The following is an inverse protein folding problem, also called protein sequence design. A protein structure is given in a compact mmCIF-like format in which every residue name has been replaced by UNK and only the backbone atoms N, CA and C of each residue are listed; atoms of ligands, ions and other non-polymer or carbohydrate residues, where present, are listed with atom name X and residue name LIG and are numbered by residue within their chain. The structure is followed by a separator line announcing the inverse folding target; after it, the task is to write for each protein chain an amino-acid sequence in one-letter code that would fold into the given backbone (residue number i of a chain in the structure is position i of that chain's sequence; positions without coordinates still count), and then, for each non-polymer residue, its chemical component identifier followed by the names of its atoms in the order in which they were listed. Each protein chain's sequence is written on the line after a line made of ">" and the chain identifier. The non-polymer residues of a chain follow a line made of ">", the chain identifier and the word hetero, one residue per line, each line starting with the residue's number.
data_IF_409446543269
#
_entry.id   IF_409446543269
#
_cell.length_a   1.000
_cell.length_b   1.000
_cell.length_c   1.000
_cell.angle_alpha   90.00
_cell.angle_beta   90.00
_cell.angle_gamma   90.00
#
_symmetry.space_group_name_H-M   'P 1'
#
loop_
_entity.id
_entity.type
_entity.pdbx_description
1 polymer ?
#
# COMPACT_ATOMS: atom_id res chain seq x y z
N UNK A 1 -5.97 -1.70 4.62
CA UNK A 1 -7.43 -1.94 3.42
C UNK A 1 -7.51 -0.78 3.15
N UNK A 2 -8.83 0.41 3.99
CA UNK A 2 -8.85 1.43 3.95
C UNK A 2 -8.21 2.55 3.00
N UNK A 3 -7.13 2.32 3.91
CA UNK A 3 -6.12 3.35 3.66
C UNK A 3 -5.78 3.73 2.24
N UNK A 4 -5.30 2.18 1.01
CA UNK A 4 -4.51 1.96 0.32
C UNK A 4 -6.09 2.33 -1.07
N UNK A 5 -7.29 2.38 -0.59
CA UNK A 5 -8.64 2.07 -1.43
C UNK A 5 -8.73 4.02 -1.60
N UNK A 6 -8.71 4.46 -0.45
CA UNK A 6 -8.32 6.03 -0.41
C UNK A 6 -7.25 6.75 -1.14
N UNK A 7 -6.04 5.93 -1.11
CA UNK A 7 -4.86 6.59 -1.95
C UNK A 7 -5.48 6.39 -3.85
N UNK A 8 -6.00 4.82 -3.93
CA UNK A 8 -6.40 4.94 -4.97
C UNK A 8 -7.06 5.53 -5.51
N UNK A 9 -8.48 5.86 -4.96
CA UNK A 9 -9.81 6.89 -5.07
C UNK A 9 -8.90 8.45 -5.47
N UNK A 10 -8.03 8.73 -4.68
CA UNK A 10 -7.52 10.34 -4.31
C UNK A 10 -6.19 10.42 -5.48
N UNK A 11 -5.91 9.70 -6.15
CA UNK A 11 -5.01 9.41 -7.16
C UNK A 11 -5.89 9.79 -8.78
N UNK A 12 -7.01 9.21 -9.08
CA UNK A 12 -7.63 8.86 -9.92
C UNK A 12 -8.23 10.40 -10.06
N UNK A 13 -8.85 10.65 -9.03
CA UNK A 13 -9.77 12.21 -8.95
C UNK A 13 -8.48 13.04 -9.36
N UNK A 14 -7.28 12.80 -8.48
CA UNK A 14 -6.35 14.03 -9.08
C UNK A 14 -6.31 13.78 -10.44
N UNK A 15 -5.67 12.67 -11.11
CA UNK A 15 -5.63 12.74 -12.31
C UNK A 15 -6.44 13.34 -13.60
N UNK A 16 -7.95 13.17 -12.78
CA UNK A 16 -9.41 13.55 -13.57
C UNK A 16 -9.27 15.18 -13.61
N UNK A 17 -9.02 15.74 -12.56
CA UNK A 17 -9.07 17.01 -12.38
C UNK A 17 -7.95 17.96 -13.16
N UNK A 18 -6.74 16.99 -12.81
CA UNK A 18 -5.77 17.98 -13.67
C UNK A 18 -5.69 17.55 -15.56
N UNK A 19 -6.45 16.55 -15.92
CA UNK A 19 -6.51 16.18 -17.08
C UNK A 19 -5.55 15.19 -17.50
N UNK A 20 -5.18 14.56 -16.61
CA UNK A 20 -3.93 13.58 -16.81
C UNK A 20 -4.81 12.28 -17.44
N UNK A 21 -3.52 10.99 -17.92
CA UNK A 21 -4.05 9.80 -18.36
C UNK A 21 -4.56 9.46 -17.14
N UNK A 22 -5.08 8.28 -17.70
CA UNK A 22 -5.57 6.92 -16.31
C UNK A 22 -4.31 6.70 -15.59
N UNK A 23 -4.66 6.63 -14.13
CA UNK A 23 -3.43 6.22 -13.48
C UNK A 23 -3.65 4.57 -13.66
N UNK A 24 -4.88 3.82 -13.14
CA UNK A 24 -4.96 2.84 -13.39
C UNK A 24 -5.85 2.38 -14.25
N UNK A 25 -5.46 0.87 -15.19
CA UNK A 25 -6.15 0.21 -15.95
C UNK A 25 -7.40 -0.68 -15.00
N UNK A 26 -8.71 -1.10 -15.36
CA UNK A 26 -9.29 -1.99 -14.83
C UNK A 26 -8.56 -3.14 -14.46
N UNK A 27 -7.96 -4.30 -14.88
CA UNK A 27 -7.08 -5.09 -14.82
C UNK A 27 -5.73 -4.92 -13.27
N UNK A 28 -4.87 -3.66 -13.96
CA UNK A 28 -4.90 -3.36 -11.85
C UNK A 28 -5.27 -2.93 -10.96
N UNK A 29 -6.52 -2.33 -10.79
CA UNK A 29 -7.48 -2.39 -10.04
C UNK A 29 -7.71 -3.58 -9.38
N UNK A 30 -8.44 -4.77 -10.36
CA UNK A 30 -8.74 -6.23 -9.97
C UNK A 30 -7.11 -7.10 -9.26
N UNK A 31 -5.85 -7.16 -9.66
CA UNK A 31 -4.99 -7.48 -9.16
C UNK A 31 -4.41 -6.56 -7.72
N UNK A 32 -4.43 -5.39 -7.71
CA UNK A 32 -4.67 -4.58 -6.39
C UNK A 32 -5.79 -5.33 -5.16
N UNK A 33 -7.24 -5.40 -5.49
CA UNK A 33 -8.02 -5.71 -4.82
C UNK A 33 -7.96 -7.31 -4.11
N UNK A 34 -7.23 -8.24 -5.06
CA UNK A 34 -7.16 -9.85 -5.16
C UNK A 34 -5.92 -10.33 -4.46
N UNK A 35 -4.84 -9.31 -4.90
CA UNK A 35 -3.45 -9.89 -4.44
C UNK A 35 -3.18 -9.08 -3.10
N UNK A 36 -2.95 -7.92 -3.47
CA UNK A 36 -2.17 -6.89 -2.67
C UNK A 36 -3.31 -5.98 -1.24
N UNK A 37 -4.40 -6.60 -1.51
CA UNK A 37 -5.54 -6.29 -0.51
C UNK A 37 -5.53 -7.75 0.53
N UNK A 38 -5.91 -8.65 -0.23
CA UNK A 38 -6.64 -9.90 0.20
C UNK A 38 -5.13 -10.73 1.06
N UNK A 39 -4.06 -10.55 0.79
CA UNK A 39 -2.90 -11.09 1.43
C UNK A 39 -2.90 -10.69 2.59
N UNK A 40 -2.51 -9.41 3.01
CA UNK A 40 -2.24 -9.05 4.02
C UNK A 40 -3.16 -8.67 4.81
N UNK A 41 -4.93 -8.60 4.68
CA UNK A 41 -5.33 -9.05 5.30
C UNK A 41 -6.01 -10.10 5.91
N UNK A 42 -5.69 -11.34 5.30
CA UNK A 42 -5.70 -12.64 6.24
C UNK A 42 -4.91 -12.53 6.87
N UNK A 43 -3.75 -12.06 6.82
CA UNK A 43 -2.47 -12.39 7.69
C UNK A 43 -2.45 -11.48 8.48
N UNK A 44 -3.22 -10.24 8.61
CA UNK A 44 -3.52 -9.40 10.15
C UNK A 44 -4.25 -10.19 10.88
N UNK A 45 -5.33 -11.07 10.13
CA UNK A 45 -6.18 -11.56 10.45
C UNK A 45 -5.73 -12.44 12.17
N UNK A 46 -5.00 -13.28 11.60
CA UNK A 46 -3.99 -14.35 12.37
C UNK A 46 -3.00 -13.79 13.10
N UNK A 47 -2.77 -12.16 13.30
CA UNK A 47 -1.55 -11.70 13.92
C UNK A 47 -2.28 -12.33 15.42
N UNK A 48 -0.61 -12.76 16.37
CA UNK A 48 -0.86 -13.10 17.27
C UNK A 48 -1.38 -11.74 18.57
N UNK A 49 -2.13 -12.67 19.23
CA UNK A 49 -2.48 -11.77 20.08
C UNK A 49 -1.69 -10.78 21.18
N UNK A 50 -1.68 -9.47 21.64
CA UNK A 50 -1.15 -9.29 23.01
C UNK A 50 -1.14 -9.91 24.29
N UNK A 51 -0.37 -10.14 24.96
CA UNK A 51 -0.79 -10.53 26.41
C UNK A 51 -1.48 -9.22 26.96
N UNK A 52 -1.12 -8.00 26.85
CA UNK A 52 -2.03 -7.08 27.35
C UNK A 52 -3.66 -7.11 27.31
N UNK A 53 -4.22 -7.63 26.19
CA UNK A 53 -5.55 -7.56 25.67
C UNK A 53 -6.38 -8.02 27.05
N UNK A 54 -6.07 -9.07 27.87
CA UNK A 54 -6.86 -9.42 28.97
C UNK A 54 -6.71 -7.80 29.90
N UNK A 55 -5.67 -7.42 30.11
CA UNK A 55 -5.60 -5.88 30.68
C UNK A 55 -6.65 -4.68 30.42
N UNK A 56 -7.18 -4.79 29.27
CA UNK A 56 -7.68 -3.80 28.62
C UNK A 56 -8.94 -3.86 28.90
N UNK A 57 -9.76 -2.14 29.27
CA UNK A 57 -11.16 -2.62 29.27
C UNK A 57 -12.14 -2.39 28.25
N UNK A 58 -13.19 -3.37 28.20
CA UNK A 58 -13.94 -3.77 27.18
C UNK A 58 -14.69 -2.63 27.04
N UNK A 59 -14.41 -2.99 25.32
CA UNK A 59 -15.22 -1.54 24.28
C UNK A 59 -16.85 -1.19 24.61
N UNK A 60 -16.93 -0.36 24.74
CA UNK A 60 -18.47 0.64 24.99
C UNK A 60 -19.07 -0.40 24.13
N UNK A 61 -20.78 -1.09 24.17
CA UNK A 61 -21.36 -1.36 22.96
C UNK A 61 -22.03 -0.88 22.18
N UNK A 62 -21.60 0.59 22.36
CA UNK A 62 -21.80 1.95 21.30
C UNK A 62 -21.17 2.48 20.51
N UNK A 63 -19.95 1.88 20.67
CA UNK A 63 -18.75 2.74 20.09
C UNK A 63 -18.56 1.77 18.49
N UNK A 64 -18.81 3.05 17.66
CA UNK A 64 -18.53 2.61 16.14
C UNK A 64 -17.21 2.24 16.45
N UNK A 65 -17.03 1.51 15.10
CA UNK A 65 -15.69 0.70 14.97
C UNK A 65 -14.56 1.45 13.93
N UNK A 66 -15.71 2.86 13.02
CA UNK A 66 -14.71 3.59 12.77
C UNK A 66 -15.11 4.94 13.40
N UNK A 67 -14.04 4.86 14.41
CA UNK A 67 -13.86 6.21 15.36
C UNK A 67 -13.08 7.17 14.82
N UNK A 68 -13.76 8.86 14.94
CA UNK A 68 -13.01 9.85 14.53
C UNK A 68 -11.33 9.54 14.67
N UNK A 69 -10.79 8.96 15.21
CA UNK A 69 -9.30 8.78 15.06
C UNK A 69 -8.85 7.87 14.01
N UNK A 70 -9.63 6.62 14.11
CA UNK A 70 -9.15 5.98 12.90
C UNK A 70 -9.22 6.01 11.40
N UNK A 71 -10.53 7.17 11.06
CA UNK A 71 -11.10 7.74 9.97
C UNK A 71 -10.13 8.63 9.49
N UNK A 72 -9.17 9.28 10.46
CA UNK A 72 -7.79 10.58 10.55
C UNK A 72 -6.76 9.81 10.24
N UNK A 73 -6.83 8.42 10.35
CA UNK A 73 -5.24 7.72 10.47
C UNK A 73 -6.25 7.38 8.73
N UNK A 74 -6.70 6.98 8.67
CA UNK A 74 -7.45 6.26 7.34
C UNK A 74 -7.05 7.05 6.57
N UNK A 75 -7.57 8.60 6.48
CA UNK A 75 -7.09 9.50 5.64
C UNK A 75 -5.52 9.93 5.41
N UNK A 76 -4.98 10.43 6.51
CA UNK A 76 -3.31 10.99 6.47
C UNK A 76 -2.84 9.52 5.89
N UNK A 77 -2.72 7.90 6.19
CA UNK A 77 -2.37 7.16 5.42
C UNK A 77 -2.58 7.14 3.63
N UNK A 78 -3.77 7.45 3.53
CA UNK A 78 -3.98 7.08 2.53
C UNK A 78 -3.21 8.13 1.37
N UNK A 79 -3.48 9.53 1.93
CA UNK A 79 -2.95 10.74 1.45
C UNK A 79 -1.32 10.19 1.43
N UNK A 80 -0.74 9.75 2.18
CA UNK A 80 0.49 10.16 1.76
C UNK A 80 0.55 8.84 1.10
N UNK A 81 0.00 7.57 0.71
CA UNK A 81 -0.09 6.93 -0.29
C UNK A 81 -0.32 7.22 -1.12
N UNK A 82 -1.20 7.51 -1.68
CA UNK A 82 -1.19 8.42 -2.99
C UNK A 82 -0.67 9.15 -3.69
N UNK A 83 0.28 10.34 -2.64
CA UNK A 83 1.36 11.08 -2.93
C UNK A 83 2.16 10.37 -3.40
N UNK A 84 2.98 10.01 -2.88
CA UNK A 84 4.02 8.97 -3.24
C UNK A 84 3.75 7.88 -4.92
N UNK A 85 2.31 7.49 -4.93
CA UNK A 85 1.77 6.66 -6.19
C UNK A 85 1.78 7.88 -6.92
N UNK A 86 1.49 9.12 -6.68
CA UNK A 86 1.52 10.16 -7.94
C UNK A 86 3.04 10.88 -8.30
N UNK A 87 3.86 10.76 -7.72
CA UNK A 87 5.14 10.98 -7.54
C UNK A 87 5.59 9.90 -8.94
N UNK A 88 5.01 9.04 -8.63
CA UNK A 88 5.98 7.28 -9.26
C UNK A 88 4.89 7.51 -10.21
N UNK A 89 3.53 8.07 -10.90
CA UNK A 89 2.98 8.49 -12.52
C UNK A 89 3.74 9.47 -12.37
N UNK A 90 4.12 10.89 -12.42
CA UNK A 90 4.91 11.73 -12.89
C UNK A 90 6.39 11.50 -13.15
N UNK A 91 6.64 10.70 -12.52
CA UNK A 91 8.21 10.45 -13.03
C UNK A 91 8.24 9.16 -14.27
N UNK A 92 6.92 8.66 -14.59
CA UNK A 92 6.72 7.36 -15.45
C UNK A 92 6.31 8.44 -16.60
N UNK A 93 6.03 9.42 -16.34
CA UNK A 93 5.45 10.05 -17.30
C UNK A 93 5.81 11.19 -17.96
N UNK A 94 7.14 11.59 -17.61
CA UNK A 94 8.28 11.71 -18.53
C UNK A 94 8.79 10.95 -19.34
N UNK A 95 8.22 9.86 -19.22
CA UNK A 95 8.60 9.23 -20.53
C UNK A 95 7.36 8.85 -21.48
N UNK A 96 6.30 7.67 -20.80
CA UNK A 96 5.21 7.92 -21.78
C UNK A 96 4.01 7.48 -20.44
N UNK A 97 2.93 7.67 -21.04
CA UNK A 97 1.46 7.74 -20.55
C UNK A 97 1.39 6.17 -19.43
N UNK A 98 2.04 5.10 -21.03
CA UNK A 98 1.78 3.64 -20.05
C UNK A 98 3.03 3.33 -19.23
N UNK A 99 3.94 3.76 -19.02
CA UNK A 99 5.30 4.03 -17.52
C UNK A 99 4.83 4.76 -16.64
N UNK A 100 4.00 5.56 -16.93
CA UNK A 100 3.58 6.43 -15.53
C UNK A 100 1.92 5.34 -15.02
N UNK A 101 1.24 4.93 -16.00
CA UNK A 101 0.34 3.91 -15.59
C UNK A 101 0.71 3.01 -14.62
N UNK A 102 1.85 1.99 -14.81
CA UNK A 102 2.53 0.95 -14.86
C UNK A 102 4.01 1.54 -13.64
N UNK A 103 4.37 2.45 -13.24
CA UNK A 103 5.01 2.71 -12.18
C UNK A 103 3.91 3.14 -10.67
N UNK A 104 2.66 3.95 -11.44
CA UNK A 104 1.37 4.09 -10.40
C UNK A 104 1.18 2.72 -9.68
N UNK A 105 0.84 2.19 -10.75
CA UNK A 105 0.25 0.56 -10.18
C UNK A 105 0.99 0.12 -9.37
N UNK A 106 2.23 0.04 -9.98
CA UNK A 106 3.63 -1.44 -9.40
C UNK A 106 3.62 -0.24 -7.79
N UNK A 107 3.77 1.10 -7.93
CA UNK A 107 4.07 1.73 -6.65
C UNK A 107 2.90 1.42 -5.37
N UNK A 108 1.67 1.60 -6.17
CA UNK A 108 0.45 1.23 -5.19
C UNK A 108 0.46 0.25 -4.72
N UNK A 109 0.73 -0.96 -5.62
CA UNK A 109 0.57 -2.01 -4.95
C UNK A 109 1.56 -2.64 -3.81
N UNK A 110 3.08 -2.27 -4.32
CA UNK A 110 3.86 -1.87 -3.11
C UNK A 110 3.71 -1.42 -1.96
N UNK A 111 3.51 -0.26 -1.92
CA UNK A 111 3.48 0.37 -1.14
C UNK A 111 1.96 0.07 -0.06
N UNK A 112 1.00 -0.92 -0.64
CA UNK A 112 0.22 -1.43 0.21
C UNK A 112 0.52 -2.45 0.87
N UNK A 113 1.51 -3.48 0.26
CA UNK A 113 1.97 -4.91 0.83
C UNK A 113 2.93 -4.25 2.13
N UNK A 114 3.81 -3.00 1.77
CA UNK A 114 4.48 -3.06 2.78
C UNK A 114 3.68 -1.74 4.32
N UNK A 115 2.37 -1.07 3.79
CA UNK A 115 1.63 -0.82 4.79
C UNK A 115 1.04 -1.57 5.00
N UNK A 116 0.93 -3.30 5.19
CA UNK A 116 0.36 -3.89 6.26
C UNK A 116 1.24 -3.93 6.96
N UNK A 117 2.46 -4.00 7.34
CA UNK A 117 3.38 -3.57 8.63
C UNK A 117 2.95 -2.44 9.14
N UNK A 118 2.48 -1.61 8.96
CA UNK A 118 2.35 -0.13 9.56
C UNK A 118 0.88 -0.61 10.31
N UNK A 119 -0.03 -1.65 9.95
CA UNK A 119 -1.26 -1.88 10.20
C UNK A 119 -1.24 -2.61 11.63
N UNK A 120 0.07 -3.09 11.96
CA UNK A 120 0.27 -4.23 13.21
C UNK A 120 -0.24 -3.80 14.32
N UNK A 121 0.46 -2.33 14.38
CA UNK A 121 0.13 -1.38 15.85
C UNK A 121 -0.23 -0.10 15.34
N UNK A 122 -0.68 0.51 16.25
CA UNK A 122 -1.06 2.22 16.50
C UNK A 122 -0.12 2.45 16.60
N UNK A 123 1.28 1.93 17.57
CA UNK A 123 2.21 2.57 17.61
C UNK A 123 3.72 2.32 16.51
N UNK A 124 4.65 3.03 16.61
CA UNK A 124 5.69 2.91 15.85
C UNK A 124 6.70 0.97 16.39
N UNK A 125 6.68 0.67 15.17
CA UNK A 125 6.85 -0.65 14.94
C UNK A 125 8.24 -1.05 14.66
N UNK A 126 9.01 0.31 13.99
CA UNK A 126 10.57 -0.10 13.62
C UNK A 126 11.52 -1.14 14.13
N UNK A 127 12.33 -1.76 13.92
CA UNK A 127 12.96 -2.54 14.55
C UNK A 127 12.71 -3.35 15.97
N UNK A 128 11.20 -3.44 16.12
CA UNK A 128 11.02 -3.96 17.62
C UNK A 128 10.65 -5.51 16.54
N UNK A 129 10.39 -6.87 17.73
CA UNK A 129 10.04 -7.58 17.63
C UNK A 129 8.96 -8.18 17.27
N UNK A 130 7.74 -6.93 17.13
CA UNK A 130 6.19 -7.08 16.76
C UNK A 130 6.43 -6.82 15.31
N UNK A 131 7.39 -6.46 14.86
CA UNK A 131 7.87 -5.89 13.29
C UNK A 131 7.94 -7.74 12.63
N UNK A 132 8.68 -8.72 13.25
CA UNK A 132 8.55 -9.88 12.52
C UNK A 132 7.83 -11.05 13.38
N UNK A 133 7.42 -11.10 13.95
CA UNK A 133 6.66 -11.72 15.12
C UNK A 133 5.33 -12.57 14.06
N UNK A 134 4.99 -12.07 13.29
CA UNK A 134 3.76 -12.49 12.47
C UNK A 134 4.48 -13.55 10.50
N UNK A 135 4.74 -14.47 11.07
CA UNK A 135 4.96 -15.46 9.77
C UNK A 135 4.58 -15.49 8.95
N UNK A 136 3.27 -15.39 8.54
CA UNK A 136 2.12 -15.23 7.94
C UNK A 136 2.14 -13.99 7.44
N UNK A 137 2.58 -12.98 7.66
CA UNK A 137 2.20 -10.99 6.95
C UNK A 137 3.96 -11.18 6.48
N UNK A 138 5.27 -11.92 6.93
CA UNK A 138 5.83 -11.57 5.95
C UNK A 138 5.74 -12.75 5.01
N UNK A 139 5.14 -14.06 5.22
CA UNK A 139 4.68 -14.72 3.67
C UNK A 139 4.11 -13.76 2.95
N UNK A 140 2.68 -13.69 3.48
CA UNK A 140 2.07 -12.62 2.55
C UNK A 140 2.73 -11.33 1.71
N UNK A 141 3.27 -10.85 2.07
CA UNK A 141 4.20 -10.01 1.48
C UNK A 141 5.50 -10.42 0.71
N UNK A 142 5.89 -11.58 0.24
CA UNK A 142 6.81 -12.13 -0.02
C UNK A 142 5.94 -12.42 -1.50
N UNK A 143 4.86 -12.77 -1.26
CA UNK A 143 4.06 -13.88 -2.00
C UNK A 143 4.12 -12.58 -2.98
N UNK A 144 3.34 -11.51 -2.29
CA UNK A 144 2.45 -10.35 -3.21
C UNK A 144 3.74 -9.90 -4.02
N UNK A 145 5.14 -9.77 -3.17
CA UNK A 145 6.22 -8.84 -3.92
C UNK A 145 6.38 -9.86 -5.36
N UNK A 146 6.63 -10.89 -4.81
CA UNK A 146 6.95 -12.30 -6.50
C UNK A 146 6.09 -11.92 -7.13
N UNK A 147 4.67 -12.04 -6.64
CA UNK A 147 3.90 -11.96 -8.08
C UNK A 147 3.85 -10.60 -8.76
N UNK A 148 3.83 -9.34 -7.91
CA UNK A 148 3.93 -8.10 -8.55
C UNK A 148 5.38 -7.67 -9.78
N UNK A 149 6.58 -8.42 -8.89
CA UNK A 149 7.58 -8.37 -9.90
C UNK A 149 7.36 -9.04 -11.20
N UNK A 150 7.04 -10.47 -11.32
CA UNK A 150 6.52 -11.44 -12.00
C UNK A 150 5.21 -10.77 -12.83
N UNK A 151 4.53 -9.88 -12.78
CA UNK A 151 3.80 -9.28 -13.55
C UNK A 151 4.85 -7.83 -14.30
N UNK A 152 5.27 -7.85 -13.82
CA UNK A 152 6.87 -6.27 -14.36
C UNK A 152 7.64 -6.92 -14.89
N UNK A 153 8.21 -7.88 -14.82
CA UNK A 153 9.49 -8.39 -15.28
C UNK A 153 9.35 -9.43 -16.77
N UNK A 154 8.38 -10.43 -16.41
CA UNK A 154 7.96 -11.66 -17.25
C UNK A 154 6.68 -10.70 -18.79
N UNK A 155 7.67 -11.07 -19.70
CA UNK A 155 7.01 -9.99 -20.61
C UNK A 155 5.47 -10.63 -21.51
N UNK A 156 5.40 -12.06 -20.96
CA UNK A 156 4.17 -12.40 -21.20
C UNK A 156 3.11 -11.90 -20.41
N UNK A 157 3.40 -11.94 -19.36
CA UNK A 157 2.52 -11.03 -17.83
C UNK A 157 2.26 -9.71 -17.92
N UNK A 158 3.02 -8.95 -19.03
CA UNK A 158 2.74 -7.47 -19.19
C UNK A 158 2.01 -6.94 -20.27
N UNK A 159 1.83 -7.72 -21.08
CA UNK A 159 0.39 -8.08 -22.05
C UNK A 159 -0.91 -7.71 -21.60
N UNK A 160 -0.77 -9.02 -20.40
CA UNK A 160 -1.67 -9.56 -19.81
C UNK A 160 -2.35 -8.28 -19.05
N UNK A 161 -1.83 -8.05 -18.16
CA UNK A 161 -1.76 -7.33 -16.92
C UNK A 161 -1.55 -5.47 -17.72
N UNK A 162 -1.61 -5.37 -19.29
CA UNK A 162 -1.24 -3.96 -19.70
C UNK A 162 -0.22 -3.01 -18.82
N UNK A 163 1.00 -3.34 -18.38
CA UNK A 163 2.01 -3.00 -17.59
C UNK A 163 2.89 -2.56 -19.13
N UNK A 164 3.60 -1.50 -18.78
CA UNK A 164 5.15 -1.05 -19.62
C UNK A 164 5.84 -1.77 -19.00
N UNK A 165 7.30 -2.03 -19.82
CA UNK A 165 8.47 -2.54 -19.22
C UNK A 165 9.26 -1.04 -18.48
N UNK A 166 9.63 -1.82 -17.78
CA UNK A 166 10.13 -0.40 -16.54
C UNK A 166 12.00 -1.05 -16.91
N UNK A 167 12.57 0.50 -16.90
CA UNK A 167 14.15 0.40 -16.60
C UNK A 167 14.44 0.22 -15.14
N UNK A 168 15.80 -0.17 -14.96
CA UNK A 168 16.34 -0.11 -13.48
C UNK A 168 16.21 0.91 -12.39
N UNK A 169 16.36 2.17 -13.84
CA UNK A 169 16.08 3.36 -12.22
C UNK A 169 14.84 3.88 -12.04
N UNK A 170 13.83 3.30 -12.80
CA UNK A 170 12.08 3.37 -12.68
C UNK A 170 11.55 2.12 -11.97
N UNK A 171 12.13 1.26 -11.88
CA UNK A 171 12.06 0.07 -10.95
C UNK A 171 12.17 0.36 -9.31
N UNK A 172 13.74 1.06 -9.15
CA UNK A 172 14.42 1.63 -8.00
C UNK A 172 13.24 2.66 -7.47
N UNK A 173 12.81 3.41 -8.17
CA UNK A 173 12.15 4.41 -7.84
C UNK A 173 10.74 4.11 -7.08
N UNK A 174 10.39 3.19 -8.17
CA UNK A 174 9.07 3.13 -7.16
C UNK A 174 9.15 1.89 -5.85
N UNK A 175 10.45 1.08 -5.87
CA UNK A 175 10.87 0.55 -4.57
C UNK A 175 11.42 1.24 -3.84
N UNK A 176 11.89 2.52 -3.93
CA UNK A 176 11.82 3.89 -2.98
C UNK A 176 10.96 4.25 -2.45
N UNK A 177 10.00 4.86 -3.48
CA UNK A 177 9.14 5.22 -2.72
C UNK A 177 8.15 4.49 -1.88
N UNK A 178 8.00 3.16 -2.74
CA UNK A 178 6.67 2.31 -1.89
C UNK A 178 7.06 2.34 -0.06
N UNK A 179 9.08 1.91 -0.41
CA UNK A 179 9.36 1.70 1.05
C UNK A 179 9.39 3.15 1.91
N UNK A 180 9.44 4.49 1.30
CA UNK A 180 9.33 5.70 1.62
C UNK A 180 8.46 6.04 2.28
N UNK A 181 6.81 5.43 1.88
CA UNK A 181 5.41 5.38 2.28
C UNK A 181 5.63 4.65 3.80
N UNK A 182 6.15 3.53 3.96
CA UNK A 182 6.64 2.91 5.37
C UNK A 182 7.31 3.66 6.48
N UNK A 183 8.40 4.72 6.10
CA UNK A 183 9.12 5.59 6.64
C UNK A 183 8.27 6.57 7.36
N UNK A 184 7.49 7.33 6.51
CA UNK A 184 6.39 8.61 6.55
C UNK A 184 5.72 8.03 7.48
N UNK A 185 4.99 6.88 7.11
CA UNK A 185 3.69 6.93 7.87
C UNK A 185 4.40 6.62 9.30
N UNK A 186 5.37 5.61 9.69
CA UNK A 186 5.81 5.25 10.99
C UNK A 186 6.65 6.51 11.68
N UNK A 187 6.89 7.37 10.97
CA UNK A 187 7.18 8.56 10.89
C UNK A 187 5.95 9.48 11.78
N UNK A 188 4.99 9.56 11.12
CA UNK A 188 3.35 10.11 11.51
C UNK A 188 2.98 9.39 12.90
N UNK A 189 3.70 8.34 13.10
CA UNK A 189 2.46 7.38 14.37
C UNK A 189 3.74 8.25 15.67
N UNK A 190 4.66 8.61 15.58
CA UNK A 190 5.72 8.65 16.28
C UNK A 190 5.70 10.12 16.38
N UNK A 191 4.88 11.15 15.82
CA UNK A 191 4.19 12.46 16.21
C UNK A 191 3.44 12.47 16.43
N UNK A 192 2.01 11.44 16.32
CA UNK A 192 0.77 11.71 16.64
C UNK A 192 0.53 10.65 18.53
N UNK A 193 1.63 10.65 19.08
CA UNK A 193 1.84 10.41 20.36
C UNK A 193 0.88 10.95 21.43
#
# INVERSE_FOLDING_TARGET
>A
MLSGNTAGILAVLYASFMALPVPFKAVHLLFINLLTDSLPAIALGVEPHSSDVMNEKPRPKNQSILTKKVLTNICVEGIVIGVMTMIAFYVGFLRNAEVASTMAFSTLCLSRLVHGFNCKSDKPVWFTKKMWNNKSMIGAFFVGFVLLNAVLLVPALQGIFAVAPLTIAELLTVYGLSLGTFVVVQILKMIRK
#
